data_IF_594471866160
#
_entry.id   IF_594471866160
#
_cell.length_a   1.000
_cell.length_b   1.000
_cell.length_c   1.000
_cell.angle_alpha   90.00
_cell.angle_beta   90.00
_cell.angle_gamma   90.00
#
_symmetry.space_group_name_H-M   'P 1'
#
loop_
_entity.id
_entity.type
_entity.pdbx_description
1 polymer ?
#
# COMPACT_ATOMS: atom_id res chain seq x y z
N UNK A 1 14.62 5.00 13.03
CA UNK A 1 13.32 4.49 13.91
C UNK A 1 14.35 3.81 14.77
N UNK A 2 15.15 3.47 15.73
CA UNK A 2 15.76 3.00 17.15
C UNK A 2 15.24 1.74 17.62
N UNK A 3 13.62 1.64 17.56
CA UNK A 3 13.12 0.52 18.12
C UNK A 3 13.12 -1.13 17.52
N UNK A 4 13.27 -0.36 16.08
CA UNK A 4 13.28 -1.62 15.01
C UNK A 4 14.18 -2.53 15.64
N UNK A 5 15.58 -1.96 15.17
CA UNK A 5 16.55 -2.83 15.33
C UNK A 5 17.03 -3.69 16.91
N UNK A 6 16.22 -3.49 17.91
CA UNK A 6 16.10 -4.19 19.60
C UNK A 6 15.46 -4.74 19.27
N UNK A 7 14.28 -4.73 18.79
CA UNK A 7 13.21 -6.00 18.64
C UNK A 7 13.10 -7.17 17.57
N UNK A 8 13.89 -7.98 17.68
CA UNK A 8 13.75 -8.98 16.80
C UNK A 8 12.67 -9.83 16.87
N UNK A 9 12.19 -9.50 15.34
CA UNK A 9 10.42 -10.44 15.13
C UNK A 9 10.87 -10.85 13.85
N UNK A 10 10.43 -12.31 13.66
CA UNK A 10 10.03 -13.10 12.63
C UNK A 10 10.12 -11.95 11.36
N UNK A 11 8.93 -11.07 11.55
CA UNK A 11 7.95 -10.24 10.55
C UNK A 11 7.55 -9.36 11.45
N UNK A 12 7.18 -8.18 10.81
CA UNK A 12 7.03 -6.74 11.33
C UNK A 12 5.57 -6.07 10.58
N UNK A 13 4.53 -6.22 11.11
CA UNK A 13 3.60 -5.31 10.39
C UNK A 13 3.41 -3.72 10.84
N UNK A 14 3.26 -3.06 9.77
CA UNK A 14 3.34 -1.15 10.20
C UNK A 14 1.81 -0.96 9.23
N UNK A 15 1.18 -0.04 9.81
CA UNK A 15 -0.08 0.00 9.58
C UNK A 15 -0.03 2.03 9.95
N UNK A 16 -0.71 2.28 9.00
CA UNK A 16 -1.12 3.83 8.08
C UNK A 16 0.40 4.74 8.75
N UNK A 17 1.18 4.17 8.69
CA UNK A 17 2.17 4.75 9.67
C UNK A 17 2.90 6.10 9.09
N UNK A 18 2.21 6.72 7.55
CA UNK A 18 2.23 7.65 6.90
C UNK A 18 0.84 8.41 7.10
N UNK A 19 -0.11 8.36 7.61
CA UNK A 19 -1.18 9.20 8.11
C UNK A 19 -0.48 10.21 9.24
N UNK A 20 -1.65 11.71 8.77
CA UNK A 20 -1.43 12.93 9.56
C UNK A 20 -0.53 13.41 8.96
N UNK A 21 -0.08 13.14 8.28
CA UNK A 21 1.93 14.28 8.20
C UNK A 21 1.56 14.79 6.49
N UNK A 22 2.33 16.21 6.44
CA UNK A 22 1.88 16.85 4.81
C UNK A 22 2.81 15.74 3.91
N UNK A 23 2.45 16.01 2.43
CA UNK A 23 2.61 14.86 1.91
C UNK A 23 4.37 15.01 1.00
N UNK A 24 5.27 16.11 2.22
CA UNK A 24 6.88 15.25 1.73
C UNK A 24 6.98 14.46 2.33
N UNK A 25 6.67 14.95 3.81
CA UNK A 25 7.20 13.77 5.36
C UNK A 25 6.30 13.04 4.89
N UNK A 26 5.15 12.52 4.10
CA UNK A 26 4.69 10.98 3.70
C UNK A 26 5.81 10.36 2.90
N UNK A 27 6.00 10.99 1.92
CA UNK A 27 7.03 10.28 1.00
C UNK A 27 8.42 9.44 1.89
N UNK A 28 8.88 10.68 3.03
CA UNK A 28 10.13 10.44 3.72
C UNK A 28 10.07 9.78 4.20
N UNK A 29 9.28 9.76 5.13
CA UNK A 29 8.78 7.93 5.58
C UNK A 29 8.44 6.84 5.00
N UNK A 30 7.92 6.94 4.50
CA UNK A 30 8.08 5.85 2.88
C UNK A 30 9.38 5.33 2.72
N UNK A 31 9.87 6.24 1.63
CA UNK A 31 11.59 5.95 1.64
C UNK A 31 12.30 5.19 2.95
N UNK A 32 12.34 5.83 3.50
CA UNK A 32 12.68 5.32 4.96
C UNK A 32 12.32 4.19 5.03
N UNK A 33 11.32 3.78 5.25
CA UNK A 33 10.42 2.23 5.71
C UNK A 33 11.36 1.50 4.67
N UNK A 34 11.22 1.38 2.95
CA UNK A 34 11.33 0.68 2.30
C UNK A 34 13.00 0.67 2.30
N UNK A 35 13.91 1.42 2.18
CA UNK A 35 15.31 1.51 2.96
C UNK A 35 15.76 0.18 3.78
N UNK A 36 14.62 0.81 5.15
CA UNK A 36 14.76 -0.24 6.19
C UNK A 36 14.49 -1.78 6.06
N UNK A 37 13.65 -2.15 5.33
CA UNK A 37 12.78 -3.69 5.14
C UNK A 37 13.44 -4.01 4.19
N UNK A 38 14.40 -3.92 3.03
CA UNK A 38 14.59 -3.90 1.99
C UNK A 38 16.28 -4.01 1.68
N UNK A 39 17.06 -3.85 2.97
CA UNK A 39 18.17 -4.10 3.78
C UNK A 39 18.78 -5.70 3.67
N UNK A 40 20.13 -6.21 3.61
CA UNK A 40 20.52 -7.70 3.93
C UNK A 40 20.01 -8.08 5.25
N UNK A 41 19.66 -9.11 5.26
CA UNK A 41 19.54 -9.60 7.02
C UNK A 41 18.51 -9.41 7.79
N UNK A 42 17.13 -8.25 7.02
CA UNK A 42 16.31 -7.33 7.99
C UNK A 42 15.08 -9.15 7.85
N UNK A 43 13.87 -8.91 8.63
CA UNK A 43 12.93 -9.44 9.05
C UNK A 43 11.95 -9.47 7.92
N UNK A 44 10.91 -9.85 7.71
CA UNK A 44 9.95 -9.56 6.53
C UNK A 44 9.12 -8.49 7.32
N UNK A 45 8.98 -7.76 6.26
CA UNK A 45 7.52 -6.20 6.65
C UNK A 45 6.86 -6.24 5.29
N UNK A 46 5.58 -6.30 6.94
CA UNK A 46 3.73 -5.86 6.17
C UNK A 46 4.02 -4.63 6.02
N UNK A 47 3.76 -3.49 4.80
CA UNK A 47 3.51 -2.44 5.37
C UNK A 47 2.11 -2.22 4.84
N UNK A 48 0.87 -1.80 5.46
CA UNK A 48 -0.40 -1.56 5.10
C UNK A 48 -0.51 -0.06 5.18
N UNK A 49 -0.92 0.67 4.10
CA UNK A 49 -1.46 1.79 3.57
C UNK A 49 -2.23 1.75 2.80
N UNK A 50 -3.25 2.48 3.04
CA UNK A 50 -4.99 3.23 2.49
C UNK A 50 -4.45 4.07 1.43
N UNK A 51 -3.17 4.75 1.28
CA UNK A 51 -2.88 5.60 0.52
C UNK A 51 -1.48 5.17 -0.59
N UNK A 52 -2.43 5.18 -2.14
CA UNK A 52 -1.48 5.30 -3.00
C UNK A 52 -0.94 6.98 -3.49
N UNK A 53 -0.01 7.55 -3.07
CA UNK A 53 0.79 8.18 -3.04
C UNK A 53 1.29 8.49 -5.08
N UNK A 54 1.41 9.65 -5.66
CA UNK A 54 2.28 8.63 -7.12
C UNK A 54 3.82 9.45 -6.63
N UNK A 55 4.78 8.77 -6.92
CA UNK A 55 6.00 8.69 -7.39
C UNK A 55 6.70 8.64 -5.62
N UNK A 56 6.17 7.48 -5.10
CA UNK A 56 6.89 6.66 -4.28
C UNK A 56 7.92 5.75 -4.55
N UNK A 57 9.16 5.54 -3.70
CA UNK A 57 10.23 4.94 -4.18
C UNK A 57 9.48 2.96 -3.80
N UNK A 58 9.79 2.26 -5.06
CA UNK A 58 9.93 0.83 -5.10
C UNK A 58 11.07 0.26 -4.82
N UNK A 59 11.15 -0.73 -4.55
CA UNK A 59 12.32 -1.62 -4.37
C UNK A 59 12.11 -3.29 -4.98
N UNK A 60 12.97 -3.62 -6.02
CA UNK A 60 12.65 -5.34 -6.60
C UNK A 60 12.75 -6.28 -5.46
N UNK A 61 13.54 -6.24 -4.14
CA UNK A 61 12.85 -6.93 -3.27
C UNK A 61 11.50 -7.03 -2.16
N UNK A 62 10.56 -5.90 -2.80
CA UNK A 62 9.36 -5.38 -2.65
C UNK A 62 7.87 -6.37 -3.37
N UNK A 63 6.99 -6.73 -2.42
CA UNK A 63 6.37 -7.18 -3.71
C UNK A 63 4.59 -6.57 -3.10
N UNK A 64 4.42 -5.91 -3.98
CA UNK A 64 2.96 -4.79 -3.75
C UNK A 64 1.77 -6.20 -4.14
N UNK A 65 1.31 -5.47 -3.13
CA UNK A 65 -0.36 -6.07 -3.01
C UNK A 65 -1.47 -5.11 -3.24
N UNK A 66 -2.11 -5.40 -4.18
CA UNK A 66 -3.65 -4.05 -4.35
C UNK A 66 -4.60 -4.68 -3.88
N UNK A 67 -5.35 -4.22 -2.33
CA UNK A 67 -6.64 -4.81 -2.39
C UNK A 67 -8.05 -4.35 -2.75
N UNK A 68 -8.71 -4.52 -3.56
CA UNK A 68 -9.83 -3.96 -3.55
C UNK A 68 -11.00 -4.79 -3.16
N UNK A 69 -11.91 -4.01 -2.42
CA UNK A 69 -13.06 -4.34 -1.76
C UNK A 69 -14.06 -3.79 -2.03
N UNK A 70 -15.37 -3.93 -2.47
CA UNK A 70 -16.18 -2.73 -2.12
C UNK A 70 -17.52 -3.62 -3.38
N UNK A 71 -18.73 -3.39 -2.75
CA UNK A 71 -19.75 -3.99 -4.08
C UNK A 71 -19.36 -3.80 -5.30
N UNK A 72 -18.80 -2.83 -6.04
CA UNK A 72 -18.94 -2.92 -7.23
C UNK A 72 -17.42 -3.52 -7.66
N UNK A 73 -17.13 -4.52 -6.98
CA UNK A 73 -15.71 -5.42 -7.02
C UNK A 73 -16.53 -6.30 -8.26
N UNK A 74 -16.57 -7.15 -9.01
CA UNK A 74 -17.25 -7.57 -10.02
C UNK A 74 -16.52 -9.65 -9.33
N UNK A 75 -18.04 -9.86 -9.46
CA UNK A 75 -17.91 -11.49 -8.61
C UNK A 75 -17.39 -12.29 -9.41
N UNK A 76 -16.25 -13.23 -8.98
CA UNK A 76 -15.29 -13.97 -9.00
C UNK A 76 -16.05 -14.78 -10.10
N UNK A 77 -17.56 -15.59 -9.70
CA UNK A 77 -17.85 -16.22 -10.38
C UNK A 77 -18.55 -16.21 -11.71
N UNK A 78 -18.88 -14.73 -11.77
CA UNK A 78 -19.11 -13.88 -13.29
C UNK A 78 -17.98 -13.25 -13.98
N UNK A 79 -17.05 -13.27 -14.11
CA UNK A 79 -16.04 -12.30 -14.51
C UNK A 79 -15.18 -13.29 -16.04
N UNK A 80 -15.69 -12.89 -16.92
CA UNK A 80 -15.32 -13.43 -18.30
C UNK A 80 -13.31 -12.63 -18.44
N UNK A 81 -12.80 -12.77 -17.45
CA UNK A 81 -11.40 -12.38 -18.07
C UNK A 81 -10.79 -11.97 -16.59
N UNK A 82 -9.61 -11.40 -16.84
CA UNK A 82 -8.94 -10.46 -15.75
C UNK A 82 -9.67 -9.25 -15.23
N UNK A 83 -9.31 -8.74 -13.89
CA UNK A 83 -9.94 -7.43 -13.54
C UNK A 83 -9.43 -6.21 -14.50
N UNK A 84 -10.35 -5.67 -14.77
CA UNK A 84 -9.80 -4.13 -15.58
C UNK A 84 -10.06 -3.18 -14.94
N UNK A 85 -9.04 -2.91 -14.15
CA UNK A 85 -8.72 -1.58 -13.11
C UNK A 85 -9.19 -0.30 -13.93
N UNK A 86 -8.69 -0.25 -15.28
CA UNK A 86 -9.17 1.01 -16.05
C UNK A 86 -10.82 1.41 -15.68
N UNK A 87 -11.69 0.52 -16.00
CA UNK A 87 -13.04 0.36 -15.63
C UNK A 87 -13.81 0.45 -14.38
N UNK A 88 -13.29 -0.41 -13.23
CA UNK A 88 -12.89 -0.40 -11.74
C UNK A 88 -12.82 1.36 -11.54
N UNK A 89 -11.87 2.08 -11.81
CA UNK A 89 -12.05 3.48 -11.45
C UNK A 89 -12.73 4.17 -11.87
N UNK A 90 -13.42 4.11 -13.59
CA UNK A 90 -14.17 4.98 -13.41
C UNK A 90 -15.83 4.97 -13.24
N UNK A 91 -15.83 3.17 -11.84
CA UNK A 91 -16.95 3.54 -11.28
C UNK A 91 -16.65 3.79 -10.19
N UNK A 92 -15.34 3.48 -9.60
CA UNK A 92 -14.92 4.73 -8.51
C UNK A 92 -14.97 6.39 -8.25
N UNK A 93 -14.62 7.17 -9.53
CA UNK A 93 -14.59 8.46 -10.04
C UNK A 93 -15.87 8.69 -9.56
N UNK A 94 -17.02 8.18 -10.22
CA UNK A 94 -18.34 8.06 -10.51
C UNK A 94 -19.29 8.46 -9.08
N UNK A 95 -19.19 7.33 -7.94
CA UNK A 95 -19.81 7.37 -6.82
C UNK A 95 -18.72 8.59 -5.88
N UNK A 96 -17.60 8.40 -5.92
CA UNK A 96 -16.75 9.64 -5.48
C UNK A 96 -17.43 10.96 -5.83
N UNK A 97 -18.03 11.01 -6.79
CA UNK A 97 -18.52 12.41 -7.63
C UNK A 97 -20.44 12.28 -6.55
N UNK A 98 -20.87 11.39 -6.76
CA UNK A 98 -22.13 11.62 -6.05
C UNK A 98 -22.35 11.40 -4.64
N UNK A 99 -21.33 10.99 -3.97
CA UNK A 99 -21.17 11.59 -2.43
C UNK A 99 -20.63 12.53 -1.84
N UNK A 100 -20.00 13.51 -2.81
CA UNK A 100 -19.74 15.10 -2.09
C UNK A 100 -20.56 16.09 -2.51
#
# INVERSE_FOLDING_TARGET
>A
MALQDLAQSPFRVVDEINQGMDPRNERMVHERMVDIACQERTSQYFLVTPKLLTGLKFHPKMKVHVINSGEHVPDSSTLQGDWNLSEMAKVALTTRIRVS
#
